data_IF_852621696373
#
_entry.id   IF_852621696373
#
_cell.length_a   1.000
_cell.length_b   1.000
_cell.length_c   1.000
_cell.angle_alpha   90.00
_cell.angle_beta   90.00
_cell.angle_gamma   90.00
#
_symmetry.space_group_name_H-M   'P 1'
#
loop_
_entity.id
_entity.type
_entity.pdbx_description
1 polymer ?
#
# COMPACT_ATOMS: atom_id res chain seq x y z
N UNK A 1 -20.08 -0.57 15.00
CA UNK A 1 -19.23 -0.56 13.56
C UNK A 1 -18.73 -1.45 12.63
N UNK A 2 -18.11 -2.46 13.39
CA UNK A 2 -17.69 -2.99 12.44
C UNK A 2 -18.54 -4.16 11.84
N UNK A 3 -19.50 -4.80 12.39
CA UNK A 3 -20.32 -5.52 11.52
C UNK A 3 -21.24 -4.43 10.70
N UNK A 4 -21.67 -3.54 11.09
CA UNK A 4 -22.53 -2.09 9.87
C UNK A 4 -21.00 -1.81 8.56
N UNK A 5 -20.08 -2.12 8.45
CA UNK A 5 -18.90 -1.39 8.19
C UNK A 5 -19.31 -3.21 6.91
N UNK A 6 -19.30 -4.43 7.30
CA UNK A 6 -19.36 -5.70 6.86
C UNK A 6 -20.93 -5.46 6.14
N UNK A 7 -21.94 -4.62 6.51
CA UNK A 7 -23.34 -4.97 6.01
C UNK A 7 -23.32 -3.73 4.66
N UNK A 8 -22.36 -2.68 4.91
CA UNK A 8 -22.49 -1.70 3.75
C UNK A 8 -20.81 -2.34 2.55
N UNK A 9 -20.70 -3.61 2.71
CA UNK A 9 -19.83 -4.49 1.94
C UNK A 9 -18.66 -3.45 1.74
N UNK A 10 -17.99 -3.08 2.84
CA UNK A 10 -16.32 -2.40 3.06
C UNK A 10 -15.77 -3.39 2.71
N UNK A 11 -14.66 -2.95 2.26
CA UNK A 11 -12.93 -3.80 2.17
C UNK A 11 -12.53 -3.74 3.28
N UNK A 12 -11.74 -4.88 3.31
CA UNK A 12 -11.43 -5.38 5.14
C UNK A 12 -10.36 -4.63 5.35
N UNK A 13 -9.23 -3.69 4.29
CA UNK A 13 -8.48 -3.09 4.59
C UNK A 13 -8.99 -1.45 5.04
N UNK A 14 -10.04 -0.88 4.44
CA UNK A 14 -11.06 0.34 4.95
C UNK A 14 -11.39 -0.24 6.23
N UNK A 15 -12.20 -1.02 6.22
CA UNK A 15 -12.30 -1.47 7.82
C UNK A 15 -11.47 -1.48 9.28
N UNK A 16 -9.95 -1.99 8.31
CA UNK A 16 -8.97 -1.77 9.52
C UNK A 16 -9.01 -0.63 9.69
N UNK A 17 -8.60 0.41 8.40
CA UNK A 17 -7.79 1.70 8.39
C UNK A 17 -8.94 2.84 9.52
N UNK A 18 -10.44 2.21 9.46
CA UNK A 18 -11.83 3.11 9.80
C UNK A 18 -11.56 2.80 11.64
N UNK A 19 -11.33 1.59 11.69
CA UNK A 19 -11.71 1.40 13.60
C UNK A 19 -9.90 1.77 13.83
N UNK A 20 -9.16 1.35 13.22
CA UNK A 20 -7.78 1.82 13.56
C UNK A 20 -7.90 3.63 14.02
N UNK A 21 -8.09 4.45 13.33
CA UNK A 21 -8.69 6.04 13.48
C UNK A 21 -9.62 6.31 14.67
N UNK A 22 -10.86 5.28 15.03
CA UNK A 22 -11.46 5.38 15.98
C UNK A 22 -11.17 5.04 17.50
N UNK A 23 -9.96 4.32 16.92
CA UNK A 23 -8.94 3.61 18.09
C UNK A 23 -8.01 4.72 18.78
N UNK A 24 -7.38 5.44 17.91
CA UNK A 24 -6.76 6.50 18.07
C UNK A 24 -7.55 7.31 18.38
N UNK A 25 -8.38 7.74 18.18
CA UNK A 25 -9.38 9.05 18.85
C UNK A 25 -9.83 8.97 20.52
N UNK A 26 -10.12 7.67 20.68
CA UNK A 26 -10.44 7.45 21.85
C UNK A 26 -9.31 7.42 23.07
N UNK A 27 -8.15 7.16 21.92
CA UNK A 27 -6.64 6.87 23.12
C UNK A 27 -6.33 8.53 23.40
N UNK A 28 -6.44 8.86 22.54
CA UNK A 28 -6.59 10.97 22.49
C UNK A 28 -7.07 11.90 23.82
N UNK A 29 -8.54 11.65 23.35
CA UNK A 29 -9.51 11.85 24.13
C UNK A 29 -10.17 11.29 25.65
N UNK A 30 -8.97 9.82 25.54
CA UNK A 30 -9.51 9.66 26.94
C UNK A 30 -10.64 9.06 27.16
N UNK A 31 -12.14 9.12 26.34
CA UNK A 31 -13.51 8.69 26.44
C UNK A 31 -13.66 7.84 24.67
N UNK A 32 -14.92 7.54 25.54
CA UNK A 32 -15.65 7.19 24.59
C UNK A 32 -15.78 7.55 22.66
N UNK A 33 -15.39 6.97 22.05
CA UNK A 33 -15.71 7.92 20.75
C UNK A 33 -16.82 8.62 20.48
N UNK A 34 -18.29 7.94 20.86
CA UNK A 34 -19.39 8.61 21.16
C UNK A 34 -19.79 9.84 22.18
N UNK A 35 -18.36 10.21 22.46
CA UNK A 35 -18.95 11.24 23.46
C UNK A 35 -17.75 12.43 23.42
N UNK A 36 -17.35 12.33 21.80
CA UNK A 36 -16.09 13.30 21.46
C UNK A 36 -16.73 14.29 21.01
N UNK A 37 -15.95 15.84 21.43
CA UNK A 37 -16.97 17.00 21.02
C UNK A 37 -16.01 17.64 19.79
N UNK A 38 -16.78 18.70 19.43
CA UNK A 38 -15.83 19.33 17.79
C UNK A 38 -14.45 19.87 18.31
N UNK A 39 -14.39 19.78 19.51
CA UNK A 39 -12.80 20.76 20.13
C UNK A 39 -12.25 19.55 20.22
N UNK A 40 -12.31 18.09 20.32
CA UNK A 40 -11.37 17.23 20.75
C UNK A 40 -11.05 16.90 19.40
N UNK A 41 -11.95 16.72 18.26
CA UNK A 41 -12.01 16.27 16.86
C UNK A 41 -10.43 17.52 16.67
N UNK A 42 -10.78 18.43 16.84
CA UNK A 42 -10.03 19.33 16.23
C UNK A 42 -8.54 19.44 16.74
N UNK A 43 -8.70 19.22 18.19
CA UNK A 43 -7.57 18.78 18.83
C UNK A 43 -6.88 17.43 18.70
N UNK A 44 -7.67 16.44 18.42
CA UNK A 44 -6.88 15.12 17.79
C UNK A 44 -6.25 15.38 15.85
N UNK A 45 -6.84 16.36 15.00
CA UNK A 45 -6.40 16.83 13.78
C UNK A 45 -5.27 17.25 13.88
N UNK A 46 -5.15 18.51 14.97
CA UNK A 46 -4.27 19.41 15.21
C UNK A 46 -2.79 18.40 15.71
N UNK A 47 -3.05 17.63 16.87
CA UNK A 47 -1.88 16.45 16.96
C UNK A 47 -1.38 15.59 16.28
N UNK A 48 -2.61 15.23 15.10
CA UNK A 48 -1.93 14.43 14.04
C UNK A 48 -0.87 15.23 12.94
N UNK A 49 -1.65 16.44 12.63
CA UNK A 49 -0.80 16.87 11.74
C UNK A 49 0.50 17.42 12.35
N UNK A 50 0.73 17.90 13.81
CA UNK A 50 2.21 18.31 14.05
C UNK A 50 2.63 17.26 14.54
N UNK A 51 2.46 15.95 14.90
CA UNK A 51 3.41 14.99 15.72
C UNK A 51 3.90 14.09 14.56
N UNK A 52 2.87 13.80 13.91
CA UNK A 52 2.90 12.84 12.95
C UNK A 52 3.04 13.09 11.41
N UNK A 53 2.75 14.25 10.68
CA UNK A 53 2.75 14.78 9.42
C UNK A 53 1.85 14.19 8.50
N UNK A 54 0.66 14.20 9.21
CA UNK A 54 -0.14 13.84 8.39
C UNK A 54 -0.60 13.73 7.34
N UNK A 55 -0.96 13.30 5.98
CA UNK A 55 -0.78 13.41 4.85
C UNK A 55 -2.23 13.55 4.30
N UNK A 56 -2.80 14.35 3.65
CA UNK A 56 -4.22 14.26 2.84
C UNK A 56 -5.34 13.26 2.90
N UNK A 57 -4.42 12.46 1.99
CA UNK A 57 -5.09 11.24 2.01
C UNK A 57 -5.07 10.17 3.59
N UNK A 58 -4.58 10.80 4.32
CA UNK A 58 -4.68 9.90 5.54
C UNK A 58 -5.56 10.55 6.34
N UNK A 59 -5.93 12.02 6.43
CA UNK A 59 -6.69 12.65 6.46
C UNK A 59 -8.26 12.54 6.68
N UNK A 60 -7.79 12.21 4.84
CA UNK A 60 -9.64 12.37 4.34
C UNK A 60 -9.86 10.80 4.70
N UNK A 61 -9.27 9.84 4.60
CA UNK A 61 -9.60 8.23 5.53
C UNK A 61 -10.05 8.40 6.70
N UNK A 62 -8.97 9.39 7.64
CA UNK A 62 -9.95 9.49 8.96
C UNK A 62 -11.21 10.37 9.72
N UNK A 63 -11.34 11.49 8.37
CA UNK A 63 -12.72 11.77 8.67
C UNK A 63 -13.64 11.11 7.97
N UNK A 64 -13.68 10.15 6.89
CA UNK A 64 -14.35 9.37 6.50
C UNK A 64 -14.71 8.15 7.53
N UNK A 65 -13.91 7.85 8.14
CA UNK A 65 -14.12 6.65 9.46
C UNK A 65 -15.17 7.40 10.50
N UNK A 66 -14.83 8.74 10.64
CA UNK A 66 -15.32 9.46 12.04
C UNK A 66 -17.26 9.67 11.26
N UNK A 67 -16.96 10.00 10.05
CA UNK A 67 -18.37 10.08 9.67
C UNK A 67 -19.34 8.82 9.47
N UNK A 68 -18.86 7.77 9.19
CA UNK A 68 -18.81 6.36 9.11
C UNK A 68 -19.45 6.22 10.54
N UNK A 69 -18.98 6.34 11.55
CA UNK A 69 -18.71 5.92 13.24
C UNK A 69 -20.40 6.56 13.19
N UNK A 70 -20.22 8.18 13.17
CA UNK A 70 -21.23 9.34 13.64
C UNK A 70 -23.08 8.76 12.76
N UNK A 71 -23.23 8.89 11.45
CA UNK A 71 -23.75 8.81 10.54
C UNK A 71 -24.40 7.68 10.57
N UNK A 72 -23.68 5.97 10.16
CA UNK A 72 -23.67 4.78 10.12
C UNK A 72 -24.28 4.25 11.77
N UNK A 73 -22.86 4.42 12.54
CA UNK A 73 -22.79 3.48 13.50
C UNK A 73 -23.84 4.12 14.54
N UNK A 74 -23.81 5.47 15.34
CA UNK A 74 -24.19 6.01 15.79
C UNK A 74 -25.54 7.00 15.77
N UNK A 75 -25.94 6.96 14.36
CA UNK A 75 -26.89 7.65 14.16
C UNK A 75 -27.18 9.25 14.38
N UNK A 76 -26.04 9.47 14.35
CA UNK A 76 -26.22 10.83 14.92
C UNK A 76 -25.61 11.81 13.61
N UNK A 77 -25.53 13.19 13.65
CA UNK A 77 -24.90 14.11 12.66
C UNK A 77 -23.42 14.07 13.02
N UNK A 78 -22.86 13.88 12.03
CA UNK A 78 -21.48 14.40 11.84
C UNK A 78 -21.64 15.68 12.12
N UNK A 79 -20.74 15.96 13.57
CA UNK A 79 -20.11 17.50 13.10
C UNK A 79 -19.76 18.23 11.98
N UNK A 80 -20.12 19.46 11.86
CA UNK A 80 -19.31 19.68 10.57
C UNK A 80 -17.87 20.75 11.03
N UNK A 81 -16.97 19.83 10.84
CA UNK A 81 -15.46 20.30 11.47
C UNK A 81 -14.73 21.11 9.87
N UNK A 82 -15.82 21.91 9.32
CA UNK A 82 -15.20 22.76 8.64
C UNK A 82 -13.64 23.12 8.41
N UNK A 83 -13.23 22.89 9.55
CA UNK A 83 -11.80 23.36 10.30
C UNK A 83 -10.46 22.21 9.74
N UNK A 84 -10.48 21.51 8.74
CA UNK A 84 -9.54 20.87 7.77
C UNK A 84 -9.87 20.39 6.03
N UNK A 85 -9.37 21.55 5.74
CA UNK A 85 -9.38 21.22 4.12
C UNK A 85 -8.21 21.21 3.94
N UNK A 86 -7.31 19.75 3.70
CA UNK A 86 -5.84 20.01 3.47
C UNK A 86 -5.84 20.58 2.05
N UNK A 87 -4.74 21.77 1.46
CA UNK A 87 -5.15 22.01 0.31
C UNK A 87 -4.26 21.18 -0.66
N UNK A 88 -4.99 21.29 -1.76
CA UNK A 88 -4.66 20.36 -2.83
C UNK A 88 -3.12 20.48 -3.04
N UNK A 89 -2.40 19.87 -2.95
CA UNK A 89 -1.12 20.53 -3.78
C UNK A 89 -1.12 19.37 -4.59
N UNK A 90 -1.33 19.52 -5.90
CA UNK A 90 -1.15 18.37 -6.99
C UNK A 90 -0.07 18.03 -7.26
N UNK A 91 0.98 17.01 -6.94
CA UNK A 91 2.00 16.91 -7.49
C UNK A 91 1.69 16.11 -8.64
N UNK A 92 2.81 16.85 -9.61
CA UNK A 92 2.73 16.17 -11.04
C UNK A 92 3.46 14.59 -10.60
N UNK A 93 2.68 13.64 -11.40
CA UNK A 93 3.75 12.07 -10.63
C UNK A 93 4.65 12.62 -11.98
N UNK A 94 6.12 12.11 -11.27
CA UNK A 94 7.70 11.71 -12.18
C UNK A 94 7.27 10.70 -12.59
N UNK A 95 6.92 10.75 -14.22
CA UNK A 95 7.15 9.72 -14.74
C UNK A 95 8.27 8.84 -15.52
N UNK A 96 9.16 8.30 -14.69
CA UNK A 96 10.42 7.91 -15.67
C UNK A 96 10.14 7.01 -16.88
N UNK A 97 10.64 7.16 -17.30
CA UNK A 97 11.84 6.57 -18.97
C UNK A 97 11.80 5.60 -18.70
N UNK A 98 11.77 4.28 -19.88
CA UNK A 98 11.73 2.91 -19.80
C UNK A 98 13.37 2.70 -19.19
N UNK A 99 14.09 3.38 -19.56
CA UNK A 99 15.58 3.35 -19.10
C UNK A 99 15.72 2.89 -17.91
N UNK A 100 15.09 4.36 -17.33
CA UNK A 100 15.58 4.69 -16.04
C UNK A 100 15.02 3.35 -15.33
N UNK A 101 13.90 3.13 -15.88
CA UNK A 101 13.34 1.67 -14.85
C UNK A 101 13.79 0.33 -15.48
N UNK A 102 14.31 0.07 -16.26
CA UNK A 102 15.26 -0.88 -16.37
C UNK A 102 16.48 -1.16 -15.65
N UNK A 103 16.96 0.04 -15.92
CA UNK A 103 18.53 0.53 -14.59
C UNK A 103 17.98 0.43 -13.10
N UNK A 104 16.91 0.81 -12.82
CA UNK A 104 16.40 0.61 -11.28
C UNK A 104 16.30 -0.74 -11.40
N UNK A 105 16.07 -1.56 -12.25
CA UNK A 105 15.76 -2.91 -11.97
C UNK A 105 16.81 -3.51 -12.13
N UNK A 106 17.90 -3.31 -12.48
CA UNK A 106 19.77 -3.80 -12.61
C UNK A 106 19.89 -3.67 -11.30
N UNK A 107 19.63 -2.96 -10.47
CA UNK A 107 19.87 -2.95 -8.63
C UNK A 107 19.29 -4.43 -8.07
N UNK A 108 18.26 -5.09 -8.46
CA UNK A 108 17.15 -5.92 -7.82
C UNK A 108 18.13 -7.44 -8.21
N UNK A 109 18.95 -7.59 -6.87
CA UNK A 109 19.84 -9.04 -7.30
C UNK A 109 18.87 -10.04 -6.37
N UNK A 110 17.42 -9.84 -5.62
CA UNK A 110 17.48 -11.35 -6.01
C UNK A 110 16.51 -11.69 -6.67
N UNK A 111 16.37 -13.22 -7.80
CA UNK A 111 15.82 -12.99 -8.55
C UNK A 111 14.12 -12.69 -8.90
N UNK A 112 13.64 -13.49 -7.61
CA UNK A 112 12.34 -14.03 -7.71
C UNK A 112 11.77 -12.04 -6.71
N UNK A 113 12.35 -11.54 -6.75
CA UNK A 113 11.98 -10.12 -6.51
C UNK A 113 11.55 -9.27 -7.79
N UNK A 114 13.09 -9.94 -8.30
CA UNK A 114 13.31 -8.88 -9.96
C UNK A 114 12.06 -9.49 -10.99
N UNK A 115 12.13 -11.01 -11.20
CA UNK A 115 11.48 -11.80 -11.75
C UNK A 115 9.55 -10.69 -11.24
N UNK A 116 9.28 -10.27 -10.12
CA UNK A 116 7.78 -10.10 -9.60
C UNK A 116 7.67 -8.31 -10.10
N UNK A 117 8.68 -7.49 -9.61
CA UNK A 117 8.83 -6.17 -10.04
C UNK A 117 8.14 -6.09 -11.87
N UNK A 118 9.60 -6.53 -13.12
CA UNK A 118 9.52 -6.55 -13.75
C UNK A 118 7.99 -6.94 -14.19
N UNK A 119 7.47 -8.23 -14.34
CA UNK A 119 6.29 -8.18 -14.19
C UNK A 119 5.36 -7.51 -14.22
N UNK A 120 5.11 -6.45 -12.99
CA UNK A 120 4.26 -5.71 -12.59
C UNK A 120 4.55 -4.76 -13.54
N UNK A 121 5.84 -4.32 -13.49
CA UNK A 121 6.07 -2.82 -14.78
C UNK A 121 5.42 -3.40 -16.21
N UNK A 122 6.20 -4.55 -16.79
CA UNK A 122 5.78 -5.01 -18.37
C UNK A 122 3.82 -5.13 -18.37
N UNK A 123 3.44 -5.42 -17.22
CA UNK A 123 2.07 -6.42 -17.77
C UNK A 123 1.02 -5.00 -16.84
N UNK A 124 1.55 -4.01 -16.40
CA UNK A 124 0.60 -3.09 -15.80
C UNK A 124 0.23 -3.25 -14.21
N UNK A 125 0.41 -4.44 -13.91
CA UNK A 125 -0.13 -5.34 -12.84
C UNK A 125 0.03 -4.10 -11.52
N UNK A 126 -0.72 -3.82 -10.78
CA UNK A 126 -0.62 -3.28 -8.86
C UNK A 126 0.28 -4.31 -8.28
N UNK A 127 1.15 -3.84 -7.48
CA UNK A 127 1.75 -4.60 -6.50
C UNK A 127 0.86 -5.42 -5.72
N UNK A 128 -0.15 -5.82 -5.35
CA UNK A 128 -1.24 -6.40 -4.46
C UNK A 128 -1.47 -7.75 -5.65
N UNK A 129 -1.43 -7.39 -7.04
CA UNK A 129 -1.94 -8.32 -8.24
C UNK A 129 -0.67 -9.18 -8.79
N UNK A 130 1.02 -8.32 -8.77
CA UNK A 130 1.60 -9.36 -9.12
C UNK A 130 2.39 -9.68 -7.35
N UNK A 131 2.36 -9.58 -6.53
CA UNK A 131 2.46 -10.01 -5.44
C UNK A 131 2.20 -11.10 -5.18
N UNK A 132 0.52 -11.37 -5.39
CA UNK A 132 -0.46 -12.91 -5.22
C UNK A 132 -0.95 -12.91 -6.59
N UNK A 133 -0.06 -13.05 -7.61
CA UNK A 133 -0.23 -13.57 -9.05
C UNK A 133 0.16 -15.41 -8.67
N UNK A 134 -0.92 -15.64 -9.35
CA UNK A 134 -1.22 -17.35 -9.43
C UNK A 134 -0.71 -17.86 -10.75
N UNK A 135 -0.22 -19.36 -10.58
CA UNK A 135 0.04 -19.72 -11.71
C UNK A 135 -0.98 -20.20 -12.80
N UNK A 136 -2.50 -20.56 -12.42
CA UNK A 136 -3.46 -20.75 -12.86
C UNK A 136 -4.23 -19.57 -13.52
N UNK A 137 -3.44 -18.12 -13.40
CA UNK A 137 -3.81 -17.20 -13.75
C UNK A 137 -3.29 -16.76 -15.28
N UNK A 138 -2.18 -17.80 -15.48
CA UNK A 138 -1.36 -17.35 -16.80
C UNK A 138 -1.92 -18.50 -17.97
N UNK A 139 -2.88 -17.71 -19.12
CA UNK A 139 -3.09 -18.83 -20.41
C UNK A 139 -1.44 -18.21 -21.35
N UNK A 140 -1.01 -19.26 -21.27
CA UNK A 140 0.48 -19.32 -22.03
C UNK A 140 -0.13 -19.52 -23.32
N UNK A 141 -1.05 -19.73 -23.88
CA UNK A 141 -1.69 -20.13 -25.31
C UNK A 141 -2.26 -18.90 -25.96
N UNK A 142 -3.22 -18.26 -25.11
CA UNK A 142 -3.44 -17.01 -25.42
C UNK A 142 -2.47 -15.61 -25.06
N UNK A 143 -1.32 -16.00 -24.71
CA UNK A 143 -0.68 -15.11 -24.18
C UNK A 143 -1.43 -13.79 -23.39
N UNK A 144 -2.36 -14.15 -22.34
CA UNK A 144 -2.87 -13.30 -21.63
C UNK A 144 -2.87 -13.63 -19.46
N UNK A 145 -2.81 -12.64 -19.12
CA UNK A 145 -2.48 -12.42 -17.95
C UNK A 145 -4.19 -12.68 -17.27
N UNK A 146 -5.00 -13.30 -16.19
CA UNK A 146 -6.43 -13.39 -15.77
C UNK A 146 -6.47 -12.66 -14.82
N UNK A 147 -6.62 -11.03 -14.10
CA UNK A 147 -6.32 -10.73 -13.02
C UNK A 147 -7.77 -10.73 -12.18
N UNK A 148 -7.94 -11.38 -11.62
CA UNK A 148 -9.17 -11.79 -10.53
C UNK A 148 -9.21 -10.77 -9.21
N UNK A 149 -10.55 -10.43 -8.96
CA UNK A 149 -10.72 -9.83 -7.68
C UNK A 149 -9.64 -7.43 -7.85
N UNK A 150 -9.58 -7.83 -8.82
CA UNK A 150 -8.84 -6.27 -8.86
C UNK A 150 -9.92 -5.22 -8.15
N UNK A 151 -9.19 -4.15 -7.84
CA UNK A 151 -10.12 -2.65 -7.58
C UNK A 151 -11.33 -3.06 -7.96
N UNK A 152 -12.37 -3.17 -7.16
CA UNK A 152 -13.90 -3.04 -7.08
C UNK A 152 -14.62 -4.38 -7.64
N UNK A 153 -13.49 -5.44 -7.38
CA UNK A 153 -13.91 -7.33 -7.45
C UNK A 153 -14.18 -7.80 -9.23
N UNK A 154 -13.58 -6.46 -10.02
CA UNK A 154 -13.53 -6.60 -11.64
C UNK A 154 -12.40 -7.10 -12.08
N UNK A 155 -12.70 -8.36 -12.78
CA UNK A 155 -11.74 -8.78 -13.44
C UNK A 155 -11.56 -8.53 -14.88
N UNK A 156 -10.33 -8.87 -15.15
CA UNK A 156 -9.20 -8.30 -16.47
C UNK A 156 -8.63 -9.43 -16.94
N UNK A 157 -8.60 -9.16 -18.04
CA UNK A 157 -6.99 -9.75 -19.17
C UNK A 157 -6.42 -8.60 -19.64
N UNK A 158 -5.12 -9.20 -19.15
CA UNK A 158 -3.83 -7.93 -19.65
C UNK A 158 -3.01 -8.91 -20.51
N UNK A 159 -2.58 -8.20 -21.89
CA UNK A 159 -1.69 -9.08 -22.56
C UNK A 159 -0.44 -9.56 -21.90
N UNK A 160 0.15 -10.97 -22.33
CA UNK A 160 1.23 -11.16 -21.63
C UNK A 160 2.63 -10.98 -22.66
N UNK A 161 3.18 -10.11 -22.10
CA UNK A 161 4.83 -10.36 -23.05
C UNK A 161 5.37 -11.65 -23.13
N UNK A 162 5.74 -12.13 -24.73
CA UNK A 162 6.42 -13.47 -24.56
C UNK A 162 8.08 -13.60 -23.31
N UNK A 163 8.35 -12.00 -23.33
CA UNK A 163 9.90 -12.13 -22.35
C UNK A 163 9.46 -12.05 -21.12
N UNK A 164 8.46 -11.88 -20.56
CA UNK A 164 8.05 -11.65 -19.00
C UNK A 164 7.48 -13.31 -19.06
N UNK A 165 6.51 -14.05 -20.17
CA UNK A 165 6.10 -15.44 -19.89
C UNK A 165 7.95 -16.20 -19.56
N UNK A 166 8.71 -15.98 -20.49
CA UNK A 166 9.79 -16.69 -20.10
C UNK A 166 10.72 -16.55 -18.57
N UNK A 167 10.34 -15.45 -17.85
CA UNK A 167 10.51 -14.76 -16.70
C UNK A 167 10.20 -15.96 -15.97
N UNK A 168 8.72 -15.45 -15.63
CA UNK A 168 7.74 -16.64 -14.57
C UNK A 168 7.95 -17.71 -15.23
N UNK A 169 8.04 -18.40 -15.75
CA UNK A 169 8.50 -19.64 -16.45
C UNK A 169 10.62 -20.16 -15.34
N UNK A 170 10.71 -19.00 -15.59
CA UNK A 170 12.34 -19.49 -15.24
C UNK A 170 12.04 -19.73 -13.60
N UNK A 171 11.31 -18.37 -13.09
CA UNK A 171 10.69 -17.87 -12.04
C UNK A 171 10.11 -19.41 -11.05
N UNK A 172 9.30 -19.99 -11.76
CA UNK A 172 8.33 -21.09 -11.11
C UNK A 172 8.93 -22.31 -10.87
N UNK A 173 10.05 -22.27 -12.39
CA UNK A 173 10.98 -23.82 -11.89
C UNK A 173 11.81 -23.56 -10.76
N UNK A 174 12.29 -22.53 -9.99
CA UNK A 174 13.12 -22.26 -8.35
C UNK A 174 12.58 -23.53 -7.42
N UNK A 175 10.99 -22.91 -7.44
CA UNK A 175 9.52 -23.82 -6.39
C UNK A 175 9.23 -24.86 -6.86
N UNK A 176 8.04 -24.47 -7.85
CA UNK A 176 7.10 -25.19 -8.63
C UNK A 176 6.27 -25.69 -7.69
N UNK A 177 5.28 -24.33 -7.32
CA UNK A 177 4.63 -24.36 -6.39
C UNK A 177 3.27 -24.57 -7.12
N UNK A 178 2.51 -25.21 -6.50
CA UNK A 178 1.39 -25.31 -7.69
C UNK A 178 0.04 -24.24 -7.78
N UNK A 179 0.24 -23.12 -7.03
CA UNK A 179 -0.45 -22.05 -6.59
C UNK A 179 0.01 -20.60 -7.00
N UNK A 180 0.58 -20.13 -6.40
CA UNK A 180 1.43 -19.09 -6.51
C UNK A 180 3.00 -19.45 -6.97
N UNK A 181 2.66 -17.78 -7.82
CA UNK A 181 3.97 -17.92 -8.68
C UNK A 181 5.65 -17.17 -7.82
N UNK A 182 4.89 -16.26 -6.88
CA UNK A 182 5.61 -16.01 -5.81
C UNK A 182 5.69 -16.27 -4.33
N UNK A 183 5.67 -17.23 -4.13
CA UNK A 183 5.18 -18.01 -2.90
C UNK A 183 5.89 -17.15 -1.47
N UNK A 184 5.80 -17.12 -0.40
CA UNK A 184 6.49 -16.41 0.80
C UNK A 184 7.07 -17.71 1.27
N UNK A 185 8.65 -17.00 1.60
CA UNK A 185 9.74 -18.16 2.19
C UNK A 185 9.29 -19.31 2.94
N UNK A 186 9.83 -20.13 3.45
CA UNK A 186 9.93 -21.44 3.36
C UNK A 186 9.37 -21.56 5.07
N UNK A 187 8.40 -20.59 6.02
CA UNK A 187 7.53 -20.57 6.72
C UNK A 187 5.86 -20.75 6.18
N UNK A 188 5.97 -20.37 5.33
CA UNK A 188 4.37 -20.83 4.47
C UNK A 188 4.37 -21.78 3.86
N UNK A 189 5.22 -23.42 4.41
CA UNK A 189 5.07 -24.63 3.88
C UNK A 189 3.74 -24.98 3.65
N UNK A 190 2.78 -24.70 4.71
CA UNK A 190 1.71 -25.63 5.38
C UNK A 190 -0.09 -25.13 4.61
N UNK A 191 0.21 -23.43 4.53
CA UNK A 191 -1.07 -22.84 4.34
C UNK A 191 -1.48 -22.07 2.73
N UNK A 192 -0.57 -22.69 1.81
CA UNK A 192 -0.41 -21.82 0.47
C UNK A 192 -0.37 -20.29 1.27
N UNK A 193 -0.01 -19.90 1.68
CA UNK A 193 -0.12 -18.31 1.82
C UNK A 193 0.33 -17.18 0.75
N UNK A 194 -0.14 -16.42 0.29
CA UNK A 194 0.25 -15.43 -0.35
C UNK A 194 1.92 -14.39 0.35
N UNK A 195 2.34 -14.07 -0.55
CA UNK A 195 3.09 -12.80 0.37
C UNK A 195 2.44 -11.93 0.88
N UNK A 196 2.32 -11.71 1.93
CA UNK A 196 1.48 -10.71 2.97
C UNK A 196 2.42 -9.14 2.75
N UNK A 197 1.39 -8.49 2.49
CA UNK A 197 1.61 -7.19 2.67
C UNK A 197 1.83 -6.78 4.32
N UNK A 198 2.54 -7.14 5.00
CA UNK A 198 2.31 -6.45 6.53
C UNK A 198 2.47 -4.98 6.48
N UNK A 199 1.16 -4.15 6.09
CA UNK A 199 0.74 -2.77 6.49
C UNK A 199 1.39 -3.07 7.76
N UNK A 200 2.32 -2.31 8.15
CA UNK A 200 2.65 -2.12 10.01
C UNK A 200 1.45 -1.06 10.59
N UNK A 201 0.25 -1.73 10.84
CA UNK A 201 -0.21 -1.19 12.16
C UNK A 201 0.31 -1.35 13.20
N UNK A 202 0.83 -0.53 13.62
CA UNK A 202 1.65 -0.06 15.08
C UNK A 202 2.21 1.19 14.99
N UNK A 203 1.90 1.63 16.22
CA UNK A 203 1.91 3.02 16.84
C UNK A 203 3.15 3.69 16.85
N UNK A 204 3.30 4.69 15.76
CA UNK A 204 3.99 5.46 15.51
C UNK A 204 4.73 6.49 16.53
N UNK A 205 4.81 5.39 17.45
CA UNK A 205 6.12 6.11 18.71
C UNK A 205 7.43 6.95 17.40
N UNK A 206 7.42 8.22 17.99
CA UNK A 206 8.44 8.17 17.51
C UNK A 206 9.75 8.01 18.08
N UNK A 207 10.45 6.51 17.69
CA UNK A 207 12.05 6.24 17.92
C UNK A 207 12.12 5.54 16.92
N UNK A 208 13.12 5.96 16.36
CA UNK A 208 14.20 5.75 14.83
C UNK A 208 14.31 3.96 15.35
N UNK A 209 13.25 3.38 14.70
CA UNK A 209 13.62 1.81 14.91
C UNK A 209 13.94 1.38 13.12
N UNK A 210 14.90 1.29 13.22
CA UNK A 210 15.91 0.38 12.07
C UNK A 210 15.22 -0.60 12.10
N UNK A 211 13.99 -0.80 10.21
CA UNK A 211 14.49 -2.01 9.77
C UNK A 211 15.53 -2.59 9.29
N UNK A 212 16.08 -3.83 9.52
CA UNK A 212 17.64 -4.52 9.58
C UNK A 212 17.76 -3.98 7.95
N UNK A 213 18.08 -3.18 7.00
CA UNK A 213 18.84 -2.94 6.35
C UNK A 213 19.38 -1.61 6.51
N UNK A 214 20.55 -2.27 7.06
CA UNK A 214 21.81 -1.63 6.94
C UNK A 214 22.82 -1.85 5.87
N UNK A 215 22.53 -1.01 4.94
CA UNK A 215 23.32 -0.79 3.86
C UNK A 215 24.99 -0.91 4.94
N UNK A 216 25.67 -1.42 3.91
CA UNK A 216 26.94 -1.68 4.40
C UNK A 216 27.79 -0.46 4.42
N UNK A 217 28.37 0.15 5.44
CA UNK A 217 28.15 1.77 6.11
C UNK A 217 30.00 2.40 4.79
N UNK A 218 30.00 1.39 3.97
CA UNK A 218 31.12 2.09 2.79
C UNK A 218 30.96 1.67 1.28
N UNK A 219 30.32 2.97 1.13
CA UNK A 219 29.46 3.66 0.23
C UNK A 219 29.92 5.34 -0.05
N UNK A 220 30.96 6.40 -0.40
CA UNK A 220 30.67 7.47 -0.16
C UNK A 220 29.24 7.62 -1.12
N UNK A 221 29.24 8.63 -0.94
CA UNK A 221 28.16 9.97 -1.79
C UNK A 221 26.79 8.64 -2.51
N UNK A 222 26.10 8.50 -2.12
CA UNK A 222 24.98 7.53 -2.57
C UNK A 222 23.73 8.36 -2.38
N UNK A 223 23.18 8.20 -3.72
CA UNK A 223 21.73 8.99 -4.08
C UNK A 223 20.50 7.86 -3.42
N UNK A 224 19.85 8.42 -2.69
CA UNK A 224 18.64 7.50 -1.88
C UNK A 224 17.61 7.44 -2.99
N UNK A 225 16.93 6.24 -3.38
CA UNK A 225 15.57 6.00 -4.37
C UNK A 225 14.98 5.72 -3.16
N UNK A 226 13.50 6.27 -3.65
CA UNK A 226 12.48 5.87 -2.28
C UNK A 226 11.14 5.48 -3.35
N UNK A 227 10.59 4.53 -2.74
CA UNK A 227 9.20 3.89 -3.61
C UNK A 227 7.98 4.62 -2.51
N UNK A 228 7.41 5.01 -3.15
CA UNK A 228 6.34 5.37 -2.23
C UNK A 228 4.90 5.25 -3.45
N UNK A 229 4.20 4.55 -2.55
CA UNK A 229 2.35 4.04 -2.70
C UNK A 229 1.77 5.46 -2.90
N UNK A 230 1.04 5.50 -4.20
CA UNK A 230 -0.07 6.63 -4.43
C UNK A 230 -0.82 5.72 -3.87
N UNK A 231 -2.13 6.77 -3.44
CA UNK A 231 -3.46 6.24 -2.85
C UNK A 231 -4.09 5.31 -3.96
N UNK A 232 -3.92 5.48 -5.08
CA UNK A 232 -4.37 4.11 -6.31
C UNK A 232 -3.74 2.73 -6.47
N UNK A 233 -2.56 2.92 -5.10
CA UNK A 233 -2.09 1.13 -5.62
C UNK A 233 -0.90 1.10 -7.03
N UNK A 234 -0.59 2.09 -7.18
CA UNK A 234 0.35 2.83 -8.39
C UNK A 234 1.76 3.01 -7.62
N UNK A 235 2.71 2.18 -8.27
CA UNK A 235 4.45 2.15 -7.82
C UNK A 235 4.34 3.64 -8.65
N UNK A 236 4.68 4.60 -7.25
CA UNK A 236 5.56 5.60 -8.00
C UNK A 236 7.25 5.32 -7.29
N UNK A 237 7.88 5.21 -8.52
CA UNK A 237 9.65 5.61 -7.70
C UNK A 237 9.87 6.82 -7.57
N UNK A 238 10.03 7.40 -6.61
CA UNK A 238 10.39 8.67 -6.09
C UNK A 238 11.80 8.61 -6.78
N UNK A 239 12.47 9.17 -7.30
CA UNK A 239 14.22 10.06 -7.26
C UNK A 239 14.19 11.24 -6.65
N UNK A 240 14.92 11.13 -5.59
CA UNK A 240 15.80 12.28 -5.01
C UNK A 240 16.76 12.93 -5.34
N UNK A 241 16.81 13.85 -5.99
CA UNK A 241 18.24 14.43 -6.30
C UNK A 241 18.57 15.34 -5.27
N UNK A 242 19.52 15.08 -4.62
CA UNK A 242 20.36 15.92 -3.88
C UNK A 242 20.19 17.37 -3.55
N UNK A 243 19.08 18.39 -3.51
CA UNK A 243 19.27 19.74 -3.64
C UNK A 243 20.70 19.88 -2.39
N UNK A 244 21.44 20.42 -3.53
CA UNK A 244 22.51 21.49 -2.03
C UNK A 244 21.71 22.24 -1.88
N UNK A 245 22.13 22.03 -0.52
CA UNK A 245 21.71 23.44 0.54
C UNK A 245 23.19 24.13 -0.26
N UNK A 246 23.01 25.20 -0.84
CA UNK A 246 23.58 26.39 -0.31
C UNK A 246 23.34 27.01 0.94
#
# INVERSE_FOLDING_TARGET
MLEDMQLKGLAPGTQRAYLRYVQQLAEFVGKSPDQATDEDFRQFFLALHKVRGLSRSSATVAIAAFKFLFEVTLRRPWPRLDLYRPRQIQTVPVVLSVDEVWHMLSFVHQPSYYACLATIYTCGLRISEGANLQVSWIDSARMQLQIRGGKGLKDRYIPLPPRTLTLLRQQWVTHRNPVWLFPAGARAKQDGAPHRNRAHGGTVSKRHSQLPWQLPERLGRTRSVFVEYSAEDRLILHYLPLVRKR
#
